data_IF_643513814405
#
_entry.id   IF_643513814405
#
_cell.length_a   1.000
_cell.length_b   1.000
_cell.length_c   1.000
_cell.angle_alpha   90.00
_cell.angle_beta   90.00
_cell.angle_gamma   90.00
#
_symmetry.space_group_name_H-M   'P 1'
#
loop_
_entity.id
_entity.type
_entity.pdbx_description
1 polymer ?
#
# COMPACT_ATOMS: atom_id res chain seq x y z
N UNK A 1 -28.57 8.99 -7.90
CA UNK A 1 -28.22 7.43 -7.04
C UNK A 1 -27.74 6.76 -8.91
N UNK A 2 -26.54 6.10 -8.93
CA UNK A 2 -26.32 5.40 -9.70
C UNK A 2 -27.06 4.05 -9.49
N UNK A 3 -27.67 3.73 -10.20
CA UNK A 3 -28.10 2.01 -10.53
C UNK A 3 -27.12 1.38 -10.56
N UNK A 4 -26.78 0.18 -10.01
CA UNK A 4 -26.16 -1.26 -10.62
C UNK A 4 -24.40 -0.88 -9.20
N UNK A 5 -24.27 0.10 -8.73
CA UNK A 5 -22.79 -0.32 -7.66
C UNK A 5 -23.19 -0.44 -6.58
N UNK A 6 -22.66 -1.98 -5.86
CA UNK A 6 -23.33 -2.43 -4.31
C UNK A 6 -24.22 -3.23 -4.06
N UNK A 7 -24.30 -4.02 -5.29
CA UNK A 7 -24.77 -5.51 -5.08
C UNK A 7 -26.30 -5.67 -4.91
N UNK A 8 -27.19 -7.09 -5.15
CA UNK A 8 -28.23 -7.36 -5.17
C UNK A 8 -28.84 -7.83 -3.43
N UNK A 9 -29.69 -7.73 -2.76
CA UNK A 9 -30.23 -8.38 -2.00
C UNK A 9 -28.92 -9.56 -1.49
N UNK A 10 -28.13 -9.34 -0.51
CA UNK A 10 -27.35 -9.88 0.22
C UNK A 10 -26.95 -9.85 2.01
N UNK A 11 -27.66 -10.52 2.70
CA UNK A 11 -27.69 -10.63 4.04
C UNK A 11 -26.18 -10.57 4.34
N UNK A 12 -25.36 -9.77 5.14
CA UNK A 12 -23.81 -9.82 5.77
C UNK A 12 -23.90 -10.24 6.94
N UNK A 13 -23.04 -10.84 7.00
CA UNK A 13 -22.40 -11.42 8.69
C UNK A 13 -22.09 -10.69 9.53
N UNK A 14 -22.27 -9.96 10.57
CA UNK A 14 -21.36 -9.58 11.42
C UNK A 14 -20.09 -9.77 11.91
N UNK A 15 -19.72 -10.69 11.49
CA UNK A 15 -18.34 -12.09 11.62
C UNK A 15 -17.96 -11.50 10.77
N UNK A 16 -18.46 -11.14 9.55
CA UNK A 16 -17.70 -10.51 7.90
C UNK A 16 -17.24 -9.35 8.26
N UNK A 17 -18.52 -8.53 8.49
CA UNK A 17 -18.36 -6.92 8.56
C UNK A 17 -16.92 -6.67 9.44
N UNK A 18 -17.22 -7.42 10.32
CA UNK A 18 -15.75 -7.44 11.67
C UNK A 18 -14.49 -7.13 11.32
N UNK A 19 -14.22 -8.70 10.67
CA UNK A 19 -13.18 -8.67 9.86
C UNK A 19 -12.53 -7.62 8.41
N UNK A 20 -13.96 -7.34 7.94
CA UNK A 20 -13.92 -6.39 6.55
C UNK A 20 -12.83 -5.04 7.53
N UNK A 21 -13.67 -4.74 8.79
CA UNK A 21 -13.23 -3.47 9.39
C UNK A 21 -11.46 -3.31 9.79
N UNK A 22 -11.70 -4.43 10.31
CA UNK A 22 -9.77 -4.96 10.58
C UNK A 22 -8.72 -4.77 9.53
N UNK A 23 -9.43 -5.24 8.51
CA UNK A 23 -8.55 -5.30 7.35
C UNK A 23 -8.66 -3.61 6.34
N UNK A 24 -9.63 -2.77 6.70
CA UNK A 24 -9.78 -1.69 6.24
C UNK A 24 -8.71 -0.46 7.32
N UNK A 25 -8.82 -0.93 8.71
CA UNK A 25 -7.78 -0.28 9.17
C UNK A 25 -6.58 -0.43 9.43
N UNK A 26 -6.31 -2.00 9.38
CA UNK A 26 -4.82 -2.24 9.03
C UNK A 26 -3.66 -2.10 7.76
N UNK A 27 -4.79 -1.69 6.43
CA UNK A 27 -4.45 -1.33 5.04
C UNK A 27 -4.55 0.36 5.57
N UNK A 28 -5.84 1.28 5.71
CA UNK A 28 -5.49 2.60 5.69
C UNK A 28 -4.06 2.90 5.92
N UNK A 29 -4.26 4.09 5.18
CA UNK A 29 -2.99 5.20 5.30
C UNK A 29 -3.14 6.88 4.70
N UNK A 30 -2.62 7.36 5.45
CA UNK A 30 -2.65 8.48 5.29
C UNK A 30 -2.90 8.94 3.38
N UNK A 31 -4.05 10.00 3.17
CA UNK A 31 -4.22 10.54 1.85
C UNK A 31 -2.66 11.56 1.71
N UNK A 32 -2.35 10.97 0.37
CA UNK A 32 -1.25 12.06 0.03
C UNK A 32 -1.58 11.99 -1.72
N UNK A 33 -2.10 13.31 -1.78
CA UNK A 33 -2.43 13.56 -3.51
C UNK A 33 -1.29 13.83 -4.13
N UNK A 34 -0.07 14.10 -3.82
CA UNK A 34 0.92 14.32 -4.40
C UNK A 34 2.00 13.20 -4.68
N UNK A 35 1.41 11.77 -4.64
CA UNK A 35 1.72 10.28 -4.73
C UNK A 35 1.10 9.76 -5.93
N UNK A 36 -0.12 10.30 -6.33
CA UNK A 36 -0.71 10.57 -7.67
C UNK A 36 -0.66 11.46 -8.72
N UNK A 37 0.32 10.66 -9.42
CA UNK A 37 0.66 11.69 -11.45
C UNK A 37 -0.15 10.84 -12.11
N UNK A 38 -0.14 11.36 -13.17
CA UNK A 38 -0.39 10.87 -15.07
C UNK A 38 0.68 10.07 -15.08
N UNK A 39 0.61 8.60 -15.11
CA UNK A 39 1.45 7.63 -15.72
C UNK A 39 1.15 7.59 -17.19
N UNK A 40 -0.26 8.05 -17.53
CA UNK A 40 -0.39 7.86 -19.05
C UNK A 40 0.73 8.54 -19.69
N UNK A 41 0.75 9.75 -19.24
CA UNK A 41 1.42 11.23 -19.98
C UNK A 41 3.02 10.48 -19.71
N UNK A 42 3.19 10.44 -18.68
CA UNK A 42 5.02 10.03 -18.46
C UNK A 42 5.17 8.83 -19.13
N UNK A 43 4.35 7.86 -19.67
CA UNK A 43 5.06 6.60 -20.05
C UNK A 43 4.70 7.21 -21.68
N UNK A 44 3.76 7.93 -22.45
CA UNK A 44 3.83 8.24 -23.25
C UNK A 44 5.17 9.22 -23.69
N UNK A 45 5.72 10.10 -23.17
CA UNK A 45 7.02 10.64 -23.37
C UNK A 45 8.09 9.45 -23.30
N UNK A 46 7.99 8.66 -22.61
CA UNK A 46 9.18 7.65 -22.39
C UNK A 46 8.91 6.97 -23.55
N UNK A 47 8.17 6.55 -24.05
CA UNK A 47 7.69 6.09 -25.34
C UNK A 47 8.31 6.86 -26.86
N UNK A 48 8.01 8.46 -26.65
CA UNK A 48 8.04 9.07 -27.61
C UNK A 48 9.97 8.84 -27.95
N UNK A 49 10.56 9.09 -26.55
CA UNK A 49 12.00 9.55 -26.51
C UNK A 49 12.77 8.35 -26.71
N UNK A 50 11.93 6.85 -26.36
CA UNK A 50 12.73 5.66 -26.87
C UNK A 50 12.68 5.65 -28.43
N UNK A 51 11.53 6.00 -28.88
CA UNK A 51 11.25 5.91 -30.53
C UNK A 51 12.42 6.96 -31.36
N UNK A 52 12.89 8.00 -31.06
CA UNK A 52 13.40 9.04 -31.34
C UNK A 52 14.85 8.91 -31.42
N UNK A 53 15.37 7.96 -29.88
CA UNK A 53 16.87 7.63 -29.73
C UNK A 53 17.09 5.78 -30.55
N UNK A 54 16.12 5.79 -31.55
CA UNK A 54 16.25 4.47 -32.32
C UNK A 54 16.33 3.49 -31.60
N UNK A 55 15.43 2.86 -29.99
CA UNK A 55 15.36 2.17 -29.43
C UNK A 55 13.80 1.04 -29.67
N UNK A 56 14.23 0.19 -29.47
CA UNK A 56 12.54 -0.64 -29.26
C UNK A 56 11.71 -0.64 -28.16
N UNK A 57 10.76 -0.63 -28.47
CA UNK A 57 9.88 -0.52 -27.10
C UNK A 57 9.34 -2.57 -26.86
N UNK A 58 9.53 -2.36 -25.34
CA UNK A 58 9.70 -3.85 -25.31
C UNK A 58 8.37 -3.75 -24.77
N UNK A 59 7.49 -5.65 -25.02
CA UNK A 59 6.65 -5.88 -24.77
C UNK A 59 6.21 -5.97 -22.87
N UNK A 60 4.79 -5.29 -22.32
CA UNK A 60 4.92 -4.97 -20.95
C UNK A 60 4.06 -6.77 -20.99
N UNK A 61 5.10 -6.81 -19.63
CA UNK A 61 4.51 -8.31 -19.28
C UNK A 61 3.62 -8.58 -18.70
N UNK A 62 2.76 -9.15 -19.02
CA UNK A 62 1.21 -9.42 -18.77
C UNK A 62 1.33 -10.17 -17.09
N UNK A 63 0.21 -9.31 -16.54
CA UNK A 63 0.49 -9.89 -15.18
C UNK A 63 -0.03 -11.25 -15.00
N UNK A 64 1.00 -11.98 -13.91
CA UNK A 64 0.41 -13.23 -13.71
C UNK A 64 -0.68 -13.25 -12.97
N UNK A 65 -1.43 -14.54 -13.83
CA UNK A 65 -2.31 -15.19 -13.26
C UNK A 65 -2.60 -15.60 -11.82
N UNK A 66 -2.73 -15.21 -11.19
CA UNK A 66 -3.13 -15.71 -9.77
C UNK A 66 -3.68 -16.76 -9.13
N UNK A 67 -3.02 -17.83 -8.49
CA UNK A 67 -3.42 -18.88 -8.33
C UNK A 67 -5.12 -18.89 -7.43
N UNK A 68 -6.09 -19.47 -7.57
CA UNK A 68 -7.58 -19.72 -7.38
C UNK A 68 -7.25 -20.02 -5.59
N UNK A 69 -7.77 -19.06 -4.73
CA UNK A 69 -7.80 -18.97 -3.18
C UNK A 69 -9.39 -19.90 -3.19
N UNK A 70 -8.88 -21.21 -2.45
CA UNK A 70 -10.11 -22.00 -1.98
C UNK A 70 -10.85 -21.95 -1.02
N UNK A 71 -10.48 -21.28 0.01
CA UNK A 71 -10.71 -20.32 1.21
C UNK A 71 -10.37 -19.26 1.39
N UNK A 72 -11.12 -18.08 0.95
CA UNK A 72 -10.68 -16.31 0.75
C UNK A 72 -10.82 -16.06 2.47
N UNK A 73 -11.75 -16.51 3.07
CA UNK A 73 -12.45 -15.93 4.74
C UNK A 73 -11.25 -16.58 5.24
N UNK A 74 -10.66 -17.40 5.19
CA UNK A 74 -9.45 -17.82 6.37
C UNK A 74 -8.32 -17.46 6.20
N UNK A 75 -7.86 -17.03 4.58
CA UNK A 75 -6.32 -16.89 4.41
C UNK A 75 -6.63 -15.31 4.71
N UNK A 76 -7.46 -14.65 4.98
CA UNK A 76 -7.70 -13.10 5.66
C UNK A 76 -7.50 -13.19 6.96
N UNK A 77 -8.07 -13.61 7.07
CA UNK A 77 -7.78 -14.40 9.17
C UNK A 77 -6.59 -14.76 9.28
N UNK A 78 -5.62 -15.06 8.35
CA UNK A 78 -4.47 -15.73 8.53
C UNK A 78 -3.44 -14.37 8.25
N UNK A 79 -3.97 -13.48 7.47
CA UNK A 79 -3.06 -12.37 6.78
C UNK A 79 -3.16 -11.47 8.10
N UNK A 80 -4.31 -11.42 8.88
CA UNK A 80 -4.31 -10.37 10.46
C UNK A 80 -3.66 -10.74 11.32
N UNK A 81 -3.84 -11.98 11.33
CA UNK A 81 -3.25 -12.44 12.89
C UNK A 81 -1.25 -12.41 12.32
N UNK A 82 -0.90 -12.85 11.30
CA UNK A 82 0.58 -12.70 10.27
C UNK A 82 0.90 -10.66 10.60
N UNK A 83 -0.11 -10.15 10.16
CA UNK A 83 0.28 -8.45 10.44
C UNK A 83 0.25 -8.37 12.01
N UNK A 84 -0.08 -8.96 12.85
CA UNK A 84 -0.53 -8.32 14.52
C UNK A 84 0.91 -8.78 15.00
N UNK A 85 1.75 -9.83 14.88
CA UNK A 85 2.65 -10.55 14.97
C UNK A 85 4.35 -9.64 14.58
N UNK A 86 3.66 -8.93 13.95
CA UNK A 86 5.18 -8.07 12.83
C UNK A 86 5.38 -6.89 13.57
N UNK A 87 4.75 -6.08 14.78
CA UNK A 87 5.34 -4.73 15.44
C UNK A 87 6.18 -4.76 15.74
N UNK A 88 7.38 -4.51 15.10
CA UNK A 88 8.97 -4.04 15.41
C UNK A 88 8.66 -2.82 16.22
N UNK A 89 9.78 -3.38 17.22
CA UNK A 89 9.73 -1.63 17.79
C UNK A 89 10.94 -0.59 17.46
N UNK A 90 9.41 0.33 17.65
CA UNK A 90 10.18 1.62 16.60
C UNK A 90 11.21 2.07 17.68
N UNK A 91 12.62 2.18 16.57
CA UNK A 91 13.22 2.87 17.21
C UNK A 91 13.22 4.16 17.71
N UNK A 92 13.36 4.52 18.98
CA UNK A 92 13.68 5.66 19.33
C UNK A 92 15.21 6.80 18.94
N UNK A 93 14.55 7.48 17.87
CA UNK A 93 15.62 8.61 17.46
C UNK A 93 15.21 9.55 18.69
N UNK A 94 15.67 9.82 19.73
CA UNK A 94 15.77 10.75 20.25
C UNK A 94 16.81 11.62 19.89
N UNK A 95 16.43 12.55 19.21
CA UNK A 95 17.35 13.93 19.01
C UNK A 95 17.45 15.02 20.57
N UNK A 96 18.25 14.71 21.62
CA UNK A 96 18.41 15.70 22.25
C UNK A 96 19.57 16.70 22.12
N UNK A 97 18.92 17.55 21.51
CA UNK A 97 19.92 18.87 21.75
C UNK A 97 20.73 19.42 22.77
N UNK A 98 22.05 19.94 22.57
CA UNK A 98 22.68 20.77 23.22
C UNK A 98 22.36 20.98 24.52
N UNK A 99 23.90 21.66 25.30
CA UNK A 99 23.39 22.49 26.25
C UNK A 99 24.61 22.10 27.25
N UNK A 100 25.64 22.63 27.49
CA UNK A 100 26.33 23.23 28.94
C UNK A 100 27.20 22.22 29.17
N UNK A 101 28.53 22.61 28.77
CA UNK A 101 29.71 22.97 29.86
C UNK A 101 31.01 23.29 29.53
N UNK A 102 31.32 24.46 29.87
CA UNK A 102 32.60 25.04 30.23
C UNK A 102 33.40 24.42 31.41
N UNK A 103 34.64 23.84 31.38
CA UNK A 103 35.32 23.94 32.80
C UNK A 103 36.67 23.66 32.40
N UNK A 104 37.63 24.35 32.48
CA UNK A 104 39.23 24.51 32.35
C UNK A 104 39.69 22.77 33.46
N UNK A 105 40.81 22.44 33.17
CA UNK A 105 41.80 21.93 33.83
C UNK A 105 42.55 21.03 32.64
N UNK A 106 43.56 21.49 32.93
CA UNK A 106 45.32 21.65 33.32
C UNK A 106 46.30 21.31 32.61
#
# INVERSE_FOLDING_TARGET
>A
KVEGFGAPDVELKDAEVKVAHQLIEALAAGWDPDKYHDTFQENLKKLIETKLEGGTIAEVEKPKKLAPVVDLMAALKQSLADMEGKKKPAATTGVAASGKKSRARG
#
